data_IF_438630451213
#
_entry.id   IF_438630451213
#
_cell.length_a   1.000
_cell.length_b   1.000
_cell.length_c   1.000
_cell.angle_alpha   90.00
_cell.angle_beta   90.00
_cell.angle_gamma   90.00
#
_symmetry.space_group_name_H-M   'P 1'
#
loop_
_entity.id
_entity.type
_entity.pdbx_description
1 polymer ?
#
# COMPACT_ATOMS: atom_id res chain seq x y z
N UNK A 1 -17.16 17.98 12.28
CA UNK A 1 -16.13 17.87 12.89
C UNK A 1 -16.35 16.70 11.45
N UNK A 2 -15.73 16.43 10.61
CA UNK A 2 -15.78 15.60 9.48
C UNK A 2 -15.14 14.72 9.85
N UNK A 3 -16.39 13.73 9.61
CA UNK A 3 -15.84 12.18 10.41
C UNK A 3 -14.56 11.62 9.17
N UNK A 4 -13.58 11.33 9.52
CA UNK A 4 -12.26 11.06 8.72
C UNK A 4 -12.94 9.14 8.58
N UNK A 5 -13.75 8.96 7.72
CA UNK A 5 -14.16 7.66 6.96
C UNK A 5 -13.05 6.92 7.06
N UNK A 6 -12.45 6.25 8.02
CA UNK A 6 -10.96 6.02 7.98
C UNK A 6 -11.27 4.02 6.77
N UNK A 7 -10.46 3.81 6.29
CA UNK A 7 -10.96 2.50 5.28
C UNK A 7 -11.20 1.73 6.30
N UNK A 8 -12.25 1.17 6.03
CA UNK A 8 -12.65 -0.30 6.53
C UNK A 8 -12.19 -1.22 5.86
N UNK A 9 -11.32 -2.09 6.97
CA UNK A 9 -10.70 -3.44 6.43
C UNK A 9 -11.72 -4.59 6.04
N UNK A 10 -11.83 -5.26 5.44
CA UNK A 10 -12.39 -6.37 4.73
C UNK A 10 -10.91 -7.52 6.41
N UNK A 11 -11.79 -8.59 6.57
CA UNK A 11 -10.58 -9.40 7.24
C UNK A 11 -9.52 -10.25 6.34
N UNK A 12 -9.78 -10.36 5.41
CA UNK A 12 -8.90 -10.11 4.32
C UNK A 12 -8.14 -9.42 3.97
N UNK A 13 -8.53 -8.24 3.96
CA UNK A 13 -7.63 -6.64 3.76
C UNK A 13 -6.55 -6.52 4.82
N UNK A 14 -7.25 -6.82 5.68
CA UNK A 14 -6.44 -7.00 7.27
C UNK A 14 -5.37 -7.67 7.09
N UNK A 15 -5.44 -9.02 7.23
CA UNK A 15 -4.42 -10.22 6.54
C UNK A 15 -3.54 -10.20 5.45
N UNK A 16 -3.97 -9.78 4.53
CA UNK A 16 -3.00 -8.97 3.17
C UNK A 16 -2.27 -7.79 4.10
N UNK A 17 -3.03 -6.89 4.60
CA UNK A 17 -1.93 -5.71 5.50
C UNK A 17 -0.76 -6.12 6.50
N UNK A 18 -1.20 -7.26 7.47
CA UNK A 18 -0.24 -7.05 8.51
C UNK A 18 -0.08 -6.14 9.24
N UNK A 19 1.00 -5.95 9.09
CA UNK A 19 1.39 -4.58 10.65
C UNK A 19 1.26 -3.28 9.47
N UNK A 20 1.48 -3.40 8.28
CA UNK A 20 0.85 -2.24 7.40
C UNK A 20 -0.45 -1.79 7.48
N UNK A 21 -1.10 -2.73 8.23
CA UNK A 21 -2.33 -1.40 9.33
C UNK A 21 -2.85 0.17 9.08
N UNK A 22 -1.52 0.53 9.83
CA UNK A 22 -1.29 1.99 10.32
C UNK A 22 -1.10 3.09 9.05
N UNK A 23 -1.20 2.02 7.59
CA UNK A 23 -1.02 2.93 6.41
C UNK A 23 -2.55 2.91 5.89
N UNK A 24 -3.27 2.44 6.32
CA UNK A 24 -4.60 1.87 5.45
C UNK A 24 -5.22 2.85 4.86
N UNK A 25 -5.11 4.36 5.44
CA UNK A 25 -5.77 5.84 5.29
C UNK A 25 -4.90 6.34 4.21
N UNK A 26 -3.44 5.67 4.14
CA UNK A 26 -2.81 6.57 3.42
C UNK A 26 -2.96 5.85 1.52
N UNK A 27 -2.41 6.97 0.97
CA UNK A 27 -2.44 7.03 -0.80
C UNK A 27 -0.90 5.85 -1.09
N UNK A 28 -1.36 5.12 -1.66
CA UNK A 28 -0.49 3.71 -2.14
C UNK A 28 0.77 4.78 -2.46
N UNK A 29 0.78 4.94 -3.57
CA UNK A 29 2.08 5.77 -3.99
C UNK A 29 3.11 6.94 -2.69
N UNK A 30 2.18 7.49 -1.82
CA UNK A 30 2.98 8.16 -0.86
C UNK A 30 3.33 6.86 0.09
N UNK A 31 2.46 6.19 0.36
CA UNK A 31 3.27 4.65 1.45
C UNK A 31 3.78 4.34 0.80
N UNK A 32 4.48 3.97 -0.50
CA UNK A 32 5.45 3.41 -1.45
C UNK A 32 6.64 4.23 -1.12
N UNK A 33 6.61 5.70 -1.02
CA UNK A 33 7.92 6.95 -1.11
C UNK A 33 8.14 6.70 0.98
N UNK A 34 7.25 6.85 1.60
CA UNK A 34 7.53 7.30 2.83
C UNK A 34 8.35 5.61 3.03
N UNK A 35 7.82 4.45 2.97
CA UNK A 35 8.86 3.42 2.85
C UNK A 35 10.26 3.08 2.12
N UNK A 36 10.55 4.13 1.81
CA UNK A 36 11.66 4.23 0.88
C UNK A 36 11.73 3.57 -0.66
N UNK A 37 10.14 3.85 -0.86
CA UNK A 37 10.25 2.82 -2.32
C UNK A 37 10.53 4.54 -3.59
N UNK A 38 11.17 4.25 -4.42
CA UNK A 38 11.16 5.40 -5.67
C UNK A 38 10.08 5.43 -6.90
N UNK A 39 10.46 6.58 -7.47
CA UNK A 39 9.04 6.76 -8.29
C UNK A 39 9.19 5.44 -9.49
N UNK A 40 10.03 4.37 -9.94
CA UNK A 40 9.95 3.52 -10.48
C UNK A 40 9.09 2.18 -9.71
N UNK A 41 8.86 2.85 -8.55
CA UNK A 41 7.64 1.40 -8.13
C UNK A 41 6.36 1.81 -7.97
N UNK A 42 6.30 2.78 -7.89
CA UNK A 42 4.98 3.44 -8.21
C UNK A 42 4.45 3.38 -9.30
N UNK A 43 5.08 3.65 -10.32
CA UNK A 43 5.31 4.09 -12.15
C UNK A 43 4.95 1.77 -12.27
N UNK A 44 5.16 0.83 -11.49
CA UNK A 44 4.87 -0.47 -11.73
C UNK A 44 3.21 -0.29 -11.32
N UNK A 45 2.71 0.49 -10.88
CA UNK A 45 1.13 0.07 -10.26
C UNK A 45 0.57 0.80 -11.68
N UNK A 46 -0.64 0.18 -11.70
CA UNK A 46 -1.71 0.40 -12.29
C UNK A 46 -2.09 2.15 -12.30
N UNK A 47 -2.20 2.80 -12.98
CA UNK A 47 -2.57 4.24 -13.06
C UNK A 47 -3.65 4.67 -12.04
N UNK A 48 -5.15 4.03 -12.30
CA UNK A 48 -6.00 4.19 -11.28
C UNK A 48 -5.73 3.49 -10.05
N UNK A 49 -4.52 2.60 -9.67
CA UNK A 49 -4.21 2.66 -8.31
C UNK A 49 -3.31 3.41 -7.33
N UNK A 50 -2.70 4.22 -8.31
CA UNK A 50 -1.63 5.06 -7.86
C UNK A 50 -2.33 6.43 -6.98
N UNK A 51 -3.65 6.41 -7.18
CA UNK A 51 -4.27 7.56 -5.93
C UNK A 51 -5.33 7.01 -5.27
N UNK A 52 -4.94 5.42 -5.34
CA UNK A 52 -6.01 4.93 -4.23
C UNK A 52 -5.16 4.43 -2.45
N UNK A 53 -6.25 4.44 -1.60
CA UNK A 53 -5.63 4.26 -0.78
C UNK A 53 -5.33 2.71 -0.28
N UNK A 54 -4.50 2.68 0.60
CA UNK A 54 -3.79 0.88 0.97
C UNK A 54 -4.80 0.33 1.35
N UNK A 55 -5.32 0.45 2.04
CA UNK A 55 -7.14 -0.18 2.78
C UNK A 55 -7.54 -0.89 1.79
N UNK A 56 -7.86 0.44 0.81
CA UNK A 56 -8.54 0.25 -0.30
C UNK A 56 -8.70 -1.25 -1.11
N UNK A 57 -7.22 -1.45 -1.71
CA UNK A 57 -6.18 -1.81 -2.46
C UNK A 57 -6.09 -3.30 -1.85
N UNK A 58 -6.14 -3.53 -0.25
CA UNK A 58 -6.02 -4.80 0.14
C UNK A 58 -7.25 -5.24 0.05
N UNK A 59 -8.81 -4.40 0.40
CA UNK A 59 -9.71 -5.19 -0.08
C UNK A 59 -9.81 -5.93 -1.39
N UNK A 60 -9.42 -5.54 -2.11
CA UNK A 60 -9.67 -5.57 -3.51
C UNK A 60 -8.49 -6.74 -3.84
N UNK A 61 -7.36 -6.72 -3.05
CA UNK A 61 -6.46 -7.77 -3.39
C UNK A 61 -6.87 -9.20 -2.38
N UNK A 62 -7.84 -9.01 -1.69
CA UNK A 62 -8.57 -10.19 -0.73
C UNK A 62 -9.66 -10.85 -1.50
N UNK A 63 -10.09 -9.59 -3.00
CA UNK A 63 -10.97 -10.42 -3.55
C UNK A 63 -10.33 -11.20 -4.60
N UNK A 64 -9.36 -11.00 -4.58
CA UNK A 64 -8.88 -11.87 -6.26
C UNK A 64 -7.93 -10.88 -6.66
N UNK A 65 -7.53 -9.11 -6.70
CA UNK A 65 -7.61 -8.89 -7.61
C UNK A 65 -6.17 -8.52 -7.88
N UNK A 66 -5.42 -9.05 -8.81
CA UNK A 66 -3.99 -9.07 -9.04
C UNK A 66 -2.91 -7.71 -9.08
N UNK A 67 -3.99 -6.85 -9.83
CA UNK A 67 -3.16 -5.79 -9.36
C UNK A 67 -2.86 -5.26 -8.31
N UNK A 68 -4.09 -5.60 -7.44
CA UNK A 68 -4.16 -5.18 -5.98
C UNK A 68 -2.92 -5.56 -5.39
N UNK A 69 -3.04 -6.90 -5.45
CA UNK A 69 -2.34 -7.76 -4.99
C UNK A 69 -0.29 -7.39 -5.37
N UNK A 70 -0.37 -6.97 -6.64
CA UNK A 70 0.70 -6.52 -7.02
C UNK A 70 1.34 -5.19 -6.12
N UNK A 71 0.08 -3.88 -6.50
CA UNK A 71 0.18 -2.80 -5.12
C UNK A 71 0.99 -3.17 -3.82
N UNK A 72 0.34 -3.99 -2.91
CA UNK A 72 0.85 -4.29 -2.13
C UNK A 72 1.77 -4.99 -1.52
N UNK A 73 2.22 -5.72 -2.59
CA UNK A 73 3.24 -6.49 -2.68
C UNK A 73 4.71 -5.36 -3.09
N UNK A 74 4.63 -4.46 -4.01
CA UNK A 74 5.42 -3.47 -3.77
C UNK A 74 5.82 -2.71 -2.52
N UNK A 75 4.25 -2.29 -2.01
CA UNK A 75 4.20 -1.20 -0.84
C UNK A 75 5.45 -2.33 0.59
N UNK A 76 4.96 -3.51 0.39
CA UNK A 76 5.86 -4.31 1.64
C UNK A 76 7.12 -4.16 1.31
N UNK A 77 7.87 -4.48 -0.02
CA UNK A 77 9.19 -4.41 -0.67
C UNK A 77 9.77 -3.41 -0.63
N UNK A 78 9.10 -2.01 -0.50
CA UNK A 78 9.70 -0.71 -0.37
C UNK A 78 10.92 -0.54 0.80
N UNK A 79 9.91 -1.22 2.06
CA UNK A 79 11.09 -0.87 3.15
C UNK A 79 11.99 -1.80 3.45
N UNK A 80 12.26 -2.62 2.71
CA UNK A 80 13.25 -3.78 2.65
C UNK A 80 14.47 -3.09 1.66
N UNK A 81 14.05 -1.96 1.06
CA UNK A 81 15.16 -1.09 0.30
C UNK A 81 16.14 0.05 0.96
N UNK A 82 14.57 0.77 1.90
CA UNK A 82 15.47 1.36 2.74
C UNK A 82 16.27 1.07 3.44
N UNK A 83 16.41 -0.32 4.47
CA UNK A 83 16.46 -0.59 4.95
C UNK A 83 18.24 -1.50 4.66
N UNK A 84 18.17 -1.77 3.57
CA UNK A 84 19.50 -2.27 2.57
C UNK A 84 20.17 -1.62 1.67
N UNK A 85 19.95 -0.51 1.90
CA UNK A 85 20.54 0.99 1.03
C UNK A 85 20.38 2.34 1.52
N UNK A 86 19.79 2.61 2.70
CA UNK A 86 19.88 3.59 3.58
C UNK A 86 20.43 3.70 4.44
N UNK A 87 21.58 2.61 5.20
CA UNK A 87 22.43 3.28 6.01
C UNK A 87 23.39 4.02 5.59
N UNK A 88 23.07 5.12 5.90
CA UNK A 88 24.43 6.44 6.04
C UNK A 88 24.31 7.16 7.11
#
# INVERSE_FOLDING_TARGET
MDEQEGVKLSPGGLKKLGNLVILKDDIIANAIRERGGGQGQVNQLRTDYQNLKVGELANLASVGDADAETAIKILKQAKKKREKYGGE
#
